data_IF_570366073094
#
_entry.id   IF_570366073094
#
_cell.length_a   1.000
_cell.length_b   1.000
_cell.length_c   1.000
_cell.angle_alpha   90.00
_cell.angle_beta   90.00
_cell.angle_gamma   90.00
#
_symmetry.space_group_name_H-M   'P 1'
#
loop_
_entity.id
_entity.type
_entity.pdbx_description
1 polymer ?
#
# COMPACT_ATOMS: atom_id res chain seq x y z
N UNK A 1 36.80 -7.13 -12.10
CA UNK A 1 35.19 -6.27 -12.45
C UNK A 1 34.57 -6.45 -13.17
N UNK A 2 33.47 -7.13 -12.46
CA UNK A 2 32.44 -7.33 -14.19
C UNK A 2 31.77 -6.08 -14.42
N UNK A 3 31.92 -5.82 -15.49
CA UNK A 3 31.34 -4.95 -16.85
C UNK A 3 30.17 -5.18 -16.15
N UNK A 4 29.33 -3.82 -14.87
CA UNK A 4 28.07 -3.72 -15.03
C UNK A 4 26.84 -4.18 -16.11
N UNK A 5 26.32 -4.87 -16.38
CA UNK A 5 25.34 -5.04 -17.48
C UNK A 5 24.73 -3.90 -17.52
N UNK A 6 24.87 -3.06 -18.86
CA UNK A 6 24.34 -1.51 -18.64
C UNK A 6 22.64 -1.54 -18.63
N UNK A 7 22.06 -0.94 -17.82
CA UNK A 7 20.27 -1.12 -17.63
C UNK A 7 19.81 -1.05 -19.23
N UNK A 8 18.70 -2.07 -19.50
CA UNK A 8 18.71 -1.91 -21.23
C UNK A 8 18.34 -0.58 -21.53
N UNK A 9 18.99 -0.55 -22.32
CA UNK A 9 19.19 0.86 -22.91
C UNK A 9 18.24 1.38 -24.19
N UNK A 10 17.11 2.08 -24.08
CA UNK A 10 16.28 1.91 -25.55
C UNK A 10 17.64 3.24 -26.09
N UNK A 11 17.70 2.76 -27.50
CA UNK A 11 17.91 3.18 -28.48
C UNK A 11 17.46 3.27 -29.86
N UNK A 12 17.38 4.85 -30.29
CA UNK A 12 17.26 4.85 -31.87
C UNK A 12 17.99 4.61 -33.20
N UNK A 13 17.88 4.19 -33.89
CA UNK A 13 18.85 3.79 -35.04
C UNK A 13 18.35 5.81 -36.19
N UNK A 14 18.85 6.23 -36.46
CA UNK A 14 18.99 7.71 -37.48
C UNK A 14 19.80 7.43 -38.87
N UNK A 15 18.91 7.29 -39.83
CA UNK A 15 19.83 7.06 -40.83
C UNK A 15 20.16 8.47 -41.58
N UNK A 16 21.24 8.65 -41.48
CA UNK A 16 21.91 10.29 -41.68
C UNK A 16 22.36 10.01 -43.08
N UNK A 17 21.97 10.93 -44.12
CA UNK A 17 22.82 11.05 -45.74
C UNK A 17 23.10 12.56 -45.65
N UNK A 18 24.39 12.37 -46.18
CA UNK A 18 25.35 13.80 -46.01
C UNK A 18 24.69 14.43 -47.40
N UNK A 19 24.29 15.81 -47.25
CA UNK A 19 24.98 16.12 -48.52
C UNK A 19 26.22 16.51 -48.98
N UNK A 20 26.14 16.12 -49.77
CA UNK A 20 28.00 15.96 -50.74
C UNK A 20 27.68 17.37 -51.27
N UNK A 21 28.40 18.13 -50.59
CA UNK A 21 28.58 19.77 -50.87
C UNK A 21 29.02 19.42 -52.67
N UNK A 22 28.30 20.71 -53.01
CA UNK A 22 28.06 20.76 -54.71
C UNK A 22 28.99 21.24 -55.15
N UNK A 23 30.32 21.52 -54.32
CA UNK A 23 31.27 22.70 -55.11
C UNK A 23 32.51 22.11 -55.18
N UNK A 24 33.03 21.25 -54.52
CA UNK A 24 34.86 20.57 -54.53
C UNK A 24 35.19 19.55 -53.53
N UNK A 25 35.91 18.89 -53.85
CA UNK A 25 36.47 17.04 -53.40
C UNK A 25 35.53 16.15 -52.87
N UNK A 26 36.54 15.15 -53.69
CA UNK A 26 36.13 13.63 -53.91
C UNK A 26 36.21 13.17 -52.13
N UNK A 27 35.07 13.16 -51.31
CA UNK A 27 35.06 13.03 -50.34
C UNK A 27 33.42 11.87 -50.02
N UNK A 28 33.79 10.55 -50.67
CA UNK A 28 32.37 9.48 -50.71
C UNK A 28 31.48 9.94 -49.47
N UNK A 29 30.03 10.27 -49.69
CA UNK A 29 28.89 10.77 -48.40
C UNK A 29 29.25 9.89 -47.60
N UNK A 30 29.71 10.02 -46.47
CA UNK A 30 29.41 9.09 -45.22
C UNK A 30 27.57 8.58 -45.14
N UNK A 31 27.60 7.72 -45.05
CA UNK A 31 26.26 6.78 -44.99
C UNK A 31 26.08 6.67 -43.70
N UNK A 32 25.64 6.84 -42.58
CA UNK A 32 25.65 6.39 -41.20
C UNK A 32 24.52 6.19 -40.64
N UNK A 33 24.20 5.14 -39.49
CA UNK A 33 23.34 4.80 -38.94
C UNK A 33 23.82 5.47 -37.77
N UNK A 34 22.86 6.60 -37.05
CA UNK A 34 23.17 7.41 -35.67
C UNK A 34 22.93 6.52 -34.55
N UNK A 35 23.08 5.92 -33.83
CA UNK A 35 22.25 5.09 -32.62
C UNK A 35 22.70 6.50 -31.46
N UNK A 36 21.14 6.95 -31.33
CA UNK A 36 21.05 7.84 -30.00
C UNK A 36 19.87 6.89 -28.78
N UNK A 37 20.85 6.94 -27.68
CA UNK A 37 19.92 6.42 -26.47
C UNK A 37 19.46 7.81 -25.58
N UNK A 38 18.68 7.03 -24.29
CA UNK A 38 17.95 7.50 -23.57
C UNK A 38 18.09 7.06 -22.39
N UNK A 39 19.30 7.78 -21.31
CA UNK A 39 18.92 7.39 -19.91
C UNK A 39 19.33 8.78 -18.57
N UNK A 40 18.72 7.91 -18.00
CA UNK A 40 18.41 8.60 -16.65
C UNK A 40 19.15 9.63 -16.29
N UNK A 41 19.70 10.96 -15.92
CA UNK A 41 20.49 12.09 -15.74
C UNK A 41 20.92 11.10 -14.28
N UNK A 42 21.99 11.11 -14.29
CA UNK A 42 22.80 10.09 -13.04
C UNK A 42 23.86 11.29 -12.66
N UNK A 43 23.72 11.84 -11.71
CA UNK A 43 24.74 12.67 -10.54
C UNK A 43 26.09 12.09 -10.48
N UNK A 44 26.98 12.65 -11.09
CA UNK A 44 28.27 11.84 -11.33
C UNK A 44 28.62 12.13 -12.60
N UNK A 45 28.77 12.11 -13.61
CA UNK A 45 29.23 12.27 -14.76
C UNK A 45 29.81 13.40 -15.37
N UNK A 46 29.58 14.29 -14.64
CA UNK A 46 29.89 15.48 -14.78
C UNK A 46 30.69 16.41 -13.50
N UNK A 47 31.37 15.04 -12.60
CA UNK A 47 31.90 15.61 -11.35
C UNK A 47 33.71 15.38 -11.44
N UNK A 48 33.89 14.80 -12.73
CA UNK A 48 35.65 14.83 -12.49
C UNK A 48 35.64 16.04 -13.98
N UNK A 49 34.80 17.22 -14.10
CA UNK A 49 35.03 18.32 -15.06
C UNK A 49 34.83 19.47 -14.06
N UNK A 50 34.87 19.19 -12.80
CA UNK A 50 34.64 20.64 -12.69
C UNK A 50 35.25 21.66 -11.96
N UNK A 51 36.87 20.74 -12.05
CA UNK A 51 37.23 21.96 -11.94
C UNK A 51 37.92 22.65 -13.44
N UNK A 52 37.56 22.50 -14.42
CA UNK A 52 37.18 22.96 -15.56
C UNK A 52 35.86 23.64 -15.97
N UNK A 53 35.41 23.50 -14.72
CA UNK A 53 33.62 24.40 -14.83
C UNK A 53 33.45 25.65 -14.47
N UNK A 54 34.79 26.02 -13.06
CA UNK A 54 34.45 27.26 -12.91
C UNK A 54 34.56 28.23 -13.88
N UNK A 55 35.19 27.84 -15.37
CA UNK A 55 34.85 28.73 -16.67
C UNK A 55 33.89 28.98 -16.99
N UNK A 56 33.80 27.97 -17.20
CA UNK A 56 32.46 27.18 -18.19
C UNK A 56 31.43 27.47 -17.59
N UNK A 57 30.99 28.15 -16.44
CA UNK A 57 30.08 28.05 -15.23
C UNK A 57 29.64 29.64 -15.33
N UNK A 58 30.36 30.37 -15.64
CA UNK A 58 30.51 32.10 -15.68
C UNK A 58 30.07 32.15 -17.42
N UNK A 59 30.01 31.08 -18.66
CA UNK A 59 29.90 31.36 -19.97
C UNK A 59 28.47 30.53 -19.84
N UNK A 60 27.96 29.28 -19.39
CA UNK A 60 26.83 28.65 -18.84
C UNK A 60 26.00 29.67 -17.87
N UNK A 61 26.21 30.62 -17.08
CA UNK A 61 25.28 31.22 -16.10
C UNK A 61 24.74 32.38 -17.34
N UNK A 62 25.99 33.11 -18.19
CA UNK A 62 25.36 33.94 -19.52
C UNK A 62 24.42 33.46 -20.61
N UNK A 63 24.71 31.54 -20.74
CA UNK A 63 23.83 31.13 -21.53
C UNK A 63 22.80 30.50 -21.14
N UNK A 64 22.16 30.21 -19.94
CA UNK A 64 21.41 30.07 -18.47
C UNK A 64 20.25 30.84 -18.99
N UNK A 65 20.15 32.62 -20.33
CA UNK A 65 19.18 33.22 -19.98
C UNK A 65 18.08 33.42 -21.33
N UNK A 66 18.31 31.91 -21.54
CA UNK A 66 16.88 32.38 -22.41
C UNK A 66 16.80 30.47 -22.67
N UNK A 67 17.10 29.71 -23.93
CA UNK A 67 16.87 28.58 -24.20
C UNK A 67 17.62 27.17 -24.36
N UNK A 68 17.73 26.53 -23.18
CA UNK A 68 18.47 25.45 -22.96
C UNK A 68 17.88 24.20 -22.87
N UNK A 69 17.53 23.31 -23.28
CA UNK A 69 16.56 22.16 -23.43
C UNK A 69 17.74 20.78 -22.22
N UNK A 70 17.21 20.79 -21.17
CA UNK A 70 18.66 19.85 -20.18
C UNK A 70 18.48 18.52 -20.88
N UNK A 71 17.44 17.80 -21.73
CA UNK A 71 17.36 16.83 -22.06
C UNK A 71 17.98 16.14 -23.37
N UNK A 72 17.99 17.87 -24.50
CA UNK A 72 19.29 17.51 -25.34
C UNK A 72 20.59 17.92 -25.09
N UNK A 73 20.87 18.30 -24.23
CA UNK A 73 22.14 18.95 -23.35
C UNK A 73 23.36 18.31 -24.14
N UNK A 74 23.51 16.91 -23.88
CA UNK A 74 24.67 16.16 -23.98
C UNK A 74 24.98 15.98 -25.93
N UNK A 75 23.72 16.40 -26.73
CA UNK A 75 23.89 15.82 -27.83
C UNK A 75 24.60 17.54 -28.65
N UNK A 76 24.86 18.14 -27.62
CA UNK A 76 25.79 19.80 -28.38
C UNK A 76 27.02 19.40 -27.88
N UNK A 77 27.76 18.42 -27.30
CA UNK A 77 29.26 18.14 -27.54
C UNK A 77 29.10 17.45 -28.85
N UNK A 78 28.41 16.50 -29.34
CA UNK A 78 28.64 15.77 -30.76
C UNK A 78 28.01 16.90 -31.66
N UNK A 79 27.24 17.41 -31.98
CA UNK A 79 26.84 18.29 -33.16
C UNK A 79 26.03 19.60 -32.80
N UNK A 80 25.88 20.54 -33.12
CA UNK A 80 24.80 21.84 -32.50
C UNK A 80 23.24 21.42 -33.54
N UNK A 81 23.54 21.04 -34.78
CA UNK A 81 22.55 20.62 -35.27
C UNK A 81 21.42 19.10 -34.92
N UNK A 82 22.12 18.11 -34.41
CA UNK A 82 21.46 17.59 -33.23
C UNK A 82 20.93 17.89 -32.09
N UNK A 83 21.30 18.81 -31.28
CA UNK A 83 21.36 19.24 -30.26
C UNK A 83 19.69 19.89 -30.52
N UNK A 84 19.72 20.61 -31.42
CA UNK A 84 18.75 21.46 -32.00
C UNK A 84 17.63 20.83 -32.12
N UNK A 85 17.99 19.16 -32.73
CA UNK A 85 16.55 18.15 -33.13
C UNK A 85 15.90 17.64 -32.13
N UNK A 86 17.33 17.68 -30.68
CA UNK A 86 16.90 17.44 -29.58
C UNK A 86 16.02 18.12 -28.49
N UNK A 87 16.46 19.35 -28.67
CA UNK A 87 15.06 20.30 -27.85
C UNK A 87 13.86 20.29 -28.54
N UNK A 88 13.84 20.02 -30.26
CA UNK A 88 12.66 19.99 -30.60
C UNK A 88 11.95 18.76 -30.52
N UNK A 89 12.88 17.62 -30.46
CA UNK A 89 11.49 16.18 -29.77
C UNK A 89 11.43 16.01 -28.79
N UNK A 90 12.35 16.85 -27.95
CA UNK A 90 11.70 16.96 -26.10
C UNK A 90 10.21 17.94 -26.12
N UNK A 91 10.58 19.22 -26.72
CA UNK A 91 9.27 19.96 -26.59
C UNK A 91 8.04 19.12 -27.27
N UNK A 92 8.46 18.25 -28.51
CA UNK A 92 7.02 17.63 -28.86
C UNK A 92 6.85 16.28 -27.92
N UNK A 93 7.79 15.47 -27.44
CA UNK A 93 7.32 14.75 -26.43
C UNK A 93 6.56 15.35 -25.46
N UNK A 94 6.79 16.93 -24.47
CA UNK A 94 6.49 17.53 -23.96
C UNK A 94 4.85 17.80 -23.79
N UNK A 95 4.80 18.36 -25.71
CA UNK A 95 3.23 18.76 -25.67
C UNK A 95 2.42 17.46 -25.75
N UNK A 96 2.85 16.47 -26.45
CA UNK A 96 2.13 15.28 -26.62
C UNK A 96 1.55 14.57 -25.23
N UNK A 97 2.18 14.99 -24.16
CA UNK A 97 1.90 14.58 -22.95
C UNK A 97 1.47 12.96 -22.82
N UNK A 98 2.00 12.11 -21.90
CA UNK A 98 1.91 10.77 -21.70
C UNK A 98 0.87 10.80 -20.42
N UNK A 99 -0.10 9.68 -21.29
CA UNK A 99 -1.07 9.62 -20.02
C UNK A 99 -1.07 9.19 -18.79
N UNK A 100 -0.90 9.55 -17.78
CA UNK A 100 -0.74 9.57 -16.24
C UNK A 100 -1.68 8.45 -15.94
N UNK A 101 -0.88 7.31 -14.97
CA UNK A 101 -2.50 6.52 -14.70
C UNK A 101 -2.49 7.62 -13.12
N UNK A 102 -4.16 6.84 -12.92
CA UNK A 102 -5.27 8.04 -12.26
C UNK A 102 -4.69 7.91 -10.95
N UNK A 103 -4.12 7.16 -10.37
CA UNK A 103 -3.29 7.11 -9.14
C UNK A 103 -2.19 7.79 -8.88
N UNK A 104 -1.31 8.05 -9.51
CA UNK A 104 0.07 9.03 -9.54
C UNK A 104 -0.08 10.53 -8.48
N UNK A 105 -0.76 10.29 -7.25
CA UNK A 105 -0.71 11.30 -6.83
C UNK A 105 0.27 12.43 -6.45
N UNK A 106 1.55 12.12 -6.44
CA UNK A 106 2.60 13.12 -6.51
C UNK A 106 3.40 14.18 -8.07
N UNK A 107 2.52 13.17 -8.78
CA UNK A 107 3.14 14.26 -9.97
C UNK A 107 1.49 14.69 -10.72
N UNK A 108 0.86 15.42 -9.74
CA UNK A 108 -0.37 16.53 -9.73
C UNK A 108 0.37 17.87 -9.67
N UNK A 109 1.58 17.29 -8.81
CA UNK A 109 2.43 18.65 -8.56
C UNK A 109 3.27 18.86 -9.47
N UNK A 110 3.78 18.16 -10.69
CA UNK A 110 4.95 18.03 -12.02
C UNK A 110 4.50 17.10 -12.68
N UNK A 111 3.88 17.46 -13.50
CA UNK A 111 3.44 16.67 -14.90
C UNK A 111 4.81 16.46 -15.75
N UNK A 112 6.06 16.71 -16.03
CA UNK A 112 7.10 16.83 -16.79
C UNK A 112 8.13 16.03 -16.02
N UNK A 113 8.02 15.97 -14.86
CA UNK A 113 9.70 15.73 -13.92
C UNK A 113 9.91 14.35 -14.59
N UNK A 114 9.40 13.45 -14.73
CA UNK A 114 9.95 12.50 -15.67
C UNK A 114 10.95 12.24 -17.07
N UNK A 115 10.38 13.58 -17.95
CA UNK A 115 11.39 13.68 -19.07
C UNK A 115 12.62 14.22 -18.95
N UNK A 116 12.43 15.47 -17.64
CA UNK A 116 13.12 16.16 -17.53
C UNK A 116 14.78 15.38 -17.01
N UNK A 117 14.30 14.46 -16.22
CA UNK A 117 15.42 13.19 -15.67
C UNK A 117 15.79 12.79 -17.26
N UNK A 118 15.27 12.65 -18.25
CA UNK A 118 16.18 11.81 -19.38
C UNK A 118 17.07 12.50 -20.11
N UNK A 119 18.22 12.31 -20.73
CA UNK A 119 19.07 12.71 -21.46
C UNK A 119 19.52 12.00 -22.37
N UNK A 120 19.60 12.63 -23.65
CA UNK A 120 19.77 12.18 -25.18
C UNK A 120 21.34 12.06 -25.66
N UNK A 121 21.87 10.90 -25.72
CA UNK A 121 23.43 10.48 -25.67
C UNK A 121 23.33 10.12 -27.30
N UNK A 122 24.61 10.40 -27.92
CA UNK A 122 25.08 9.48 -28.99
C UNK A 122 25.99 8.98 -28.69
N UNK A 123 26.05 7.77 -29.12
CA UNK A 123 26.78 6.20 -29.24
C UNK A 123 27.89 6.57 -29.79
N UNK A 124 27.75 7.69 -30.93
CA UNK A 124 29.20 8.18 -31.84
C UNK A 124 29.09 9.51 -31.71
N UNK A 125 30.66 10.64 -32.40
CA UNK A 125 30.96 11.67 -32.26
C UNK A 125 31.17 11.72 -33.74
N UNK A 126 30.33 11.63 -34.68
CA UNK A 126 31.00 12.15 -36.11
C UNK A 126 31.02 13.81 -35.62
N UNK A 127 32.43 14.36 -36.32
CA UNK A 127 32.59 15.29 -36.01
C UNK A 127 31.70 16.37 -37.20
N UNK A 128 31.56 16.01 -38.16
CA UNK A 128 30.66 16.95 -39.32
C UNK A 128 29.02 15.96 -39.31
N UNK A 129 28.18 16.56 -38.85
CA UNK A 129 26.94 16.07 -39.41
C UNK A 129 26.47 17.24 -39.92
N UNK A 130 25.70 17.02 -41.41
CA UNK A 130 25.10 18.12 -42.26
C UNK A 130 23.20 17.97 -42.16
N UNK A 131 22.66 16.86 -41.26
CA UNK A 131 22.04 16.55 -41.47
C UNK A 131 20.71 16.42 -40.21
N UNK A 132 20.26 17.45 -39.21
CA UNK A 132 19.21 17.29 -37.85
C UNK A 132 18.20 16.83 -38.34
N UNK A 133 16.84 17.60 -39.30
CA UNK A 133 15.94 17.78 -38.75
C UNK A 133 15.37 16.64 -39.24
N UNK A 134 15.48 15.36 -39.86
CA UNK A 134 15.69 14.40 -39.71
C UNK A 134 15.59 13.52 -38.64
N UNK A 135 16.60 13.16 -38.09
CA UNK A 135 16.62 12.68 -36.93
C UNK A 135 15.23 12.92 -35.69
N UNK A 136 14.55 14.05 -35.43
CA UNK A 136 13.91 14.69 -34.58
C UNK A 136 12.59 13.80 -34.22
N UNK A 137 12.39 12.71 -35.07
CA UNK A 137 11.43 11.58 -34.90
C UNK A 137 12.21 10.49 -34.10
N UNK A 138 13.72 10.27 -34.15
CA UNK A 138 13.77 9.28 -33.92
C UNK A 138 14.52 9.67 -32.50
N UNK A 139 14.67 11.16 -32.42
CA UNK A 139 14.72 11.39 -30.56
C UNK A 139 13.84 11.54 -30.00
N UNK A 140 12.46 12.06 -30.32
CA UNK A 140 10.69 11.66 -30.01
C UNK A 140 11.13 10.43 -29.36
N UNK A 141 11.31 9.05 -30.06
CA UNK A 141 10.84 8.07 -29.96
C UNK A 141 11.94 7.49 -28.96
N UNK A 142 12.50 7.37 -29.03
CA UNK A 142 13.73 7.09 -27.98
C UNK A 142 13.37 8.08 -26.29
N UNK A 143 12.99 9.19 -26.68
CA UNK A 143 11.98 9.79 -25.43
C UNK A 143 11.23 9.09 -24.66
N UNK A 144 10.14 8.44 -25.78
CA UNK A 144 8.65 8.23 -25.52
C UNK A 144 9.11 6.61 -24.93
N UNK A 145 10.17 5.86 -25.78
CA UNK A 145 10.39 4.39 -25.27
C UNK A 145 11.07 4.41 -24.05
N UNK A 146 11.74 5.71 -23.56
CA UNK A 146 12.26 5.96 -22.19
C UNK A 146 11.45 5.67 -21.20
N UNK A 147 10.84 7.03 -21.50
CA UNK A 147 9.21 7.41 -20.59
C UNK A 147 8.66 6.17 -19.88
N UNK A 148 7.80 5.45 -21.23
CA UNK A 148 7.11 4.21 -21.39
C UNK A 148 7.67 2.85 -20.71
N UNK A 149 8.73 3.11 -21.02
CA UNK A 149 9.17 1.37 -20.32
C UNK A 149 8.76 0.60 -21.60
N UNK A 150 9.25 1.19 -22.44
CA UNK A 150 8.35 0.28 -23.90
C UNK A 150 8.83 -0.98 -24.63
N UNK A 151 8.08 -1.99 -25.13
CA UNK A 151 9.16 -3.24 -24.78
C UNK A 151 9.60 -3.52 -25.60
N UNK A 152 10.13 -2.22 -26.59
CA UNK A 152 11.13 -2.68 -27.86
C UNK A 152 11.80 -1.93 -27.24
N UNK A 153 13.57 -2.17 -27.54
CA UNK A 153 14.39 -1.91 -27.24
C UNK A 153 15.54 -0.79 -28.22
N UNK A 154 15.23 -1.06 -29.49
CA UNK A 154 15.99 -0.37 -30.39
C UNK A 154 14.57 0.15 -31.30
N UNK A 155 14.43 1.13 -31.63
CA UNK A 155 14.03 1.09 -33.24
C UNK A 155 14.86 2.01 -34.21
N UNK A 156 14.65 1.95 -35.94
CA UNK A 156 15.09 3.03 -36.59
C UNK A 156 13.79 3.91 -37.10
N UNK A 157 14.15 5.06 -37.10
CA UNK A 157 13.30 6.30 -37.45
C UNK A 157 13.80 7.72 -38.14
N UNK A 158 13.26 8.40 -38.95
CA UNK A 158 13.42 9.10 -39.72
C UNK A 158 12.41 9.77 -39.97
N UNK A 159 12.33 11.63 -39.94
CA UNK A 159 11.10 12.01 -39.67
C UNK A 159 11.50 13.29 -39.30
N UNK A 160 10.67 14.45 -39.94
CA UNK A 160 10.63 15.71 -39.90
C UNK A 160 9.67 16.25 -38.43
N UNK A 161 9.52 16.61 -37.13
CA UNK A 161 8.27 16.65 -36.69
C UNK A 161 8.26 18.50 -36.75
N UNK A 162 6.58 18.80 -36.65
CA UNK A 162 6.04 20.10 -37.27
C UNK A 162 6.54 21.36 -35.70
N UNK A 163 7.12 22.18 -36.49
CA UNK A 163 7.64 23.04 -35.25
C UNK A 163 6.01 23.13 -34.36
N UNK A 164 6.01 23.81 -33.30
CA UNK A 164 5.28 24.29 -32.56
C UNK A 164 4.32 25.40 -32.83
N UNK A 165 3.36 25.02 -33.79
CA UNK A 165 2.54 26.05 -34.42
C UNK A 165 1.74 26.83 -33.36
N UNK A 166 1.31 28.01 -33.02
CA UNK A 166 1.05 28.53 -31.55
C UNK A 166 0.02 28.82 -31.40
N UNK A 167 -0.89 28.33 -32.47
CA UNK A 167 -2.15 28.63 -33.23
C UNK A 167 -3.16 27.36 -32.87
N UNK A 168 -2.91 26.54 -32.93
CA UNK A 168 -4.02 24.98 -32.33
C UNK A 168 -3.43 24.06 -31.05
N UNK A 169 -5.56 23.74 -30.56
CA UNK A 169 -5.45 22.97 -29.71
C UNK A 169 -5.32 21.82 -29.39
N UNK A 170 -4.50 21.45 -31.02
CA UNK A 170 -4.08 20.08 -31.00
C UNK A 170 -2.82 19.77 -29.96
N UNK A 171 -2.95 18.86 -29.33
CA UNK A 171 -2.03 18.50 -28.45
C UNK A 171 -0.79 17.38 -28.70
N UNK A 172 -0.57 16.54 -30.33
CA UNK A 172 -0.07 16.45 -30.79
C UNK A 172 0.46 16.61 -32.11
N UNK A 173 1.57 16.33 -32.90
CA UNK A 173 2.88 16.82 -33.44
C UNK A 173 2.71 15.57 -34.48
N UNK A 174 2.52 16.73 -35.74
CA UNK A 174 2.42 16.63 -36.91
C UNK A 174 3.74 15.83 -37.97
N UNK A 175 4.16 14.65 -38.46
CA UNK A 175 5.26 14.08 -39.03
C UNK A 175 5.23 14.75 -40.43
N UNK A 176 6.39 15.61 -40.65
CA UNK A 176 6.96 16.34 -42.05
C UNK A 176 8.10 15.13 -43.07
N UNK A 177 7.39 15.31 -43.57
CA UNK A 177 8.43 14.65 -44.86
C UNK A 177 10.26 14.76 -45.05
N UNK A 178 10.89 14.31 -45.00
CA UNK A 178 12.17 14.09 -45.05
C UNK A 178 12.84 14.28 -46.71
N UNK A 179 13.82 14.87 -46.76
CA UNK A 179 14.91 14.80 -47.97
C UNK A 179 15.64 13.10 -47.88
N UNK A 180 15.95 12.62 -48.99
CA UNK A 180 16.83 11.56 -49.30
C UNK A 180 16.06 10.37 -48.81
N UNK A 181 14.90 9.75 -48.69
CA UNK A 181 14.08 9.07 -48.62
C UNK A 181 14.58 7.37 -48.64
N UNK A 182 14.84 7.55 -50.07
CA UNK A 182 15.42 6.05 -50.65
C UNK A 182 16.90 6.07 -50.48
N UNK A 183 17.63 7.26 -50.33
CA UNK A 183 18.67 6.78 -49.74
C UNK A 183 18.90 6.25 -48.14
N UNK A 184 18.01 6.74 -47.50
CA UNK A 184 17.79 6.07 -46.00
C UNK A 184 17.59 5.12 -46.34
N UNK A 185 16.24 4.34 -46.87
CA UNK A 185 15.95 3.07 -47.24
C UNK A 185 17.21 2.21 -48.12
N UNK A 186 17.83 2.53 -48.35
CA UNK A 186 18.79 1.65 -48.76
C UNK A 186 20.34 1.60 -48.33
N UNK A 187 20.24 2.79 -47.23
CA UNK A 187 20.95 2.39 -46.31
C UNK A 187 20.78 1.56 -45.29
N UNK A 188 19.65 1.27 -44.82
CA UNK A 188 19.06 0.53 -43.68
C UNK A 188 19.01 -0.87 -44.40
N UNK A 189 18.39 -0.70 -45.70
CA UNK A 189 18.71 -2.66 -46.35
C UNK A 189 19.96 -3.19 -46.51
N UNK A 190 20.85 -2.16 -46.79
CA UNK A 190 22.54 -2.31 -46.82
C UNK A 190 22.93 -3.09 -45.44
N UNK A 191 22.32 -2.32 -44.22
CA UNK A 191 22.99 -2.75 -42.79
C UNK A 191 22.32 -3.64 -42.48
N UNK A 192 21.22 -4.18 -43.03
CA UNK A 192 20.65 -5.89 -42.71
C UNK A 192 21.11 -6.85 -43.30
N UNK A 193 21.31 -6.53 -44.35
CA UNK A 193 21.88 -7.35 -45.30
C UNK A 193 23.49 -7.88 -45.28
N UNK A 194 24.10 -6.64 -44.31
CA UNK A 194 25.31 -7.19 -44.11
C UNK A 194 25.91 -7.50 -42.93
N UNK A 195 24.35 -7.75 -41.99
CA UNK A 195 24.35 -8.22 -40.71
C UNK A 195 24.75 -7.26 -39.42
N UNK A 196 24.30 -5.95 -39.92
CA UNK A 196 24.69 -4.77 -38.92
C UNK A 196 23.76 -4.63 -37.77
N UNK A 197 22.74 -4.90 -38.07
CA UNK A 197 21.23 -4.97 -37.44
C UNK A 197 21.12 -6.03 -37.32
N UNK A 198 20.70 -5.95 -35.15
CA UNK A 198 20.05 -7.30 -34.71
C UNK A 198 18.72 -7.83 -35.23
N UNK A 199 18.86 -9.52 -35.72
CA UNK A 199 17.98 -10.44 -36.51
C UNK A 199 16.94 -10.57 -35.48
N UNK A 200 17.25 -11.09 -34.04
CA UNK A 200 16.72 -11.97 -33.02
C UNK A 200 15.65 -11.11 -32.77
N UNK A 201 15.53 -9.77 -33.18
CA UNK A 201 13.68 -9.04 -32.62
C UNK A 201 13.37 -8.15 -33.19
N UNK A 202 11.98 -8.33 -33.19
CA UNK A 202 10.96 -7.03 -33.95
C UNK A 202 11.38 -5.75 -33.69
N UNK A 203 12.51 -5.59 -35.63
CA UNK A 203 12.86 -4.32 -35.74
C UNK A 203 11.64 -2.85 -36.04
N UNK A 204 11.52 -2.26 -35.60
CA UNK A 204 10.60 -1.07 -36.24
C UNK A 204 11.29 -0.09 -37.04
N UNK A 205 10.36 0.67 -38.15
CA UNK A 205 10.87 1.09 -38.72
C UNK A 205 10.11 2.22 -39.18
N UNK A 206 10.19 3.34 -38.44
CA UNK A 206 9.19 4.90 -38.16
C UNK A 206 9.51 5.65 -39.67
N UNK A 207 8.48 5.89 -39.97
CA UNK A 207 8.73 6.71 -41.34
C UNK A 207 7.28 7.79 -41.54
N UNK A 208 7.80 8.42 -42.00
CA UNK A 208 6.51 9.55 -42.78
C UNK A 208 5.68 9.03 -43.64
N UNK A 209 3.93 9.25 -43.38
CA UNK A 209 3.24 8.45 -44.28
C UNK A 209 3.43 9.10 -45.71
N UNK A 210 4.47 9.94 -45.58
CA UNK A 210 4.15 11.23 -46.89
C UNK A 210 5.94 11.23 -47.18
N UNK A 211 6.09 11.22 -48.33
CA UNK A 211 7.72 12.07 -48.92
C UNK A 211 6.79 13.01 -49.61
N UNK A 212 8.38 14.42 -49.98
CA UNK A 212 8.09 14.91 -51.00
C UNK A 212 9.07 14.29 -52.45
N UNK A 213 8.01 14.59 -53.31
CA UNK A 213 8.60 14.55 -54.46
C UNK A 213 8.54 15.75 -55.85
N UNK A 214 9.26 16.31 -56.03
CA UNK A 214 8.88 17.94 -56.08
C UNK A 214 7.72 18.78 -55.50
N UNK A 215 6.76 18.90 -55.95
CA UNK A 215 5.66 19.93 -55.33
C UNK A 215 4.68 18.83 -54.65
N UNK A 216 4.66 17.86 -55.27
CA UNK A 216 3.86 17.13 -54.61
C UNK A 216 4.06 15.56 -53.57
N UNK A 217 3.22 15.65 -52.15
CA UNK A 217 3.20 14.76 -51.61
C UNK A 217 2.59 12.94 -52.11
N UNK A 218 3.58 12.32 -51.93
CA UNK A 218 3.15 11.20 -52.36
C UNK A 218 3.60 10.05 -51.19
N UNK A 219 2.39 9.60 -50.75
CA UNK A 219 1.81 8.25 -50.00
C UNK A 219 3.10 7.29 -50.32
N UNK A 220 3.92 6.83 -49.13
CA UNK A 220 5.41 6.14 -48.63
C UNK A 220 4.76 4.62 -49.19
N UNK A 221 3.86 4.12 -49.06
CA UNK A 221 3.52 2.92 -48.67
C UNK A 221 3.84 1.77 -50.28
N UNK A 222 3.53 2.67 -51.20
CA UNK A 222 3.66 1.96 -52.53
C UNK A 222 5.08 1.78 -52.74
N UNK A 223 6.09 2.42 -51.65
CA UNK A 223 7.11 2.59 -52.76
C UNK A 223 8.20 0.98 -52.94
N UNK A 224 8.73 0.61 -53.60
CA UNK A 224 9.30 -0.77 -53.96
C UNK A 224 10.24 -1.41 -52.69
N UNK A 225 11.14 -0.24 -51.76
CA UNK A 225 12.26 -0.34 -51.04
C UNK A 225 11.13 -0.52 -49.50
N UNK A 226 9.86 -0.23 -49.67
CA UNK A 226 9.27 -0.74 -48.64
C UNK A 226 8.63 -2.06 -48.10
N UNK A 227 8.48 -2.21 -49.58
CA UNK A 227 8.33 -4.63 -49.80
C UNK A 227 9.34 -4.81 -49.29
N UNK A 228 11.04 -4.80 -49.69
CA UNK A 228 12.07 -4.70 -49.66
C UNK A 228 12.43 -4.94 -48.07
N UNK A 229 12.38 -3.98 -47.12
CA UNK A 229 12.13 -4.11 -45.77
C UNK A 229 11.68 -4.97 -44.96
N UNK A 230 10.16 -4.89 -45.61
CA UNK A 230 9.33 -6.09 -45.32
C UNK A 230 9.85 -7.62 -44.90
N UNK A 231 10.25 -7.93 -46.26
CA UNK A 231 10.96 -9.26 -46.45
C UNK A 231 12.14 -9.69 -45.66
N UNK A 232 12.67 -8.42 -45.55
CA UNK A 232 14.09 -8.86 -44.67
C UNK A 232 13.29 -8.66 -43.00
N UNK A 233 12.44 -8.83 -42.63
CA UNK A 233 11.54 -9.16 -41.31
C UNK A 233 11.67 -7.32 -40.76
N UNK A 234 11.51 -6.56 -41.30
CA UNK A 234 12.02 -4.58 -40.73
C UNK A 234 10.48 -4.59 -40.74
N UNK A 235 10.10 -4.67 -39.71
CA UNK A 235 8.05 -3.59 -39.60
C UNK A 235 8.44 -2.38 -39.98
N UNK A 236 7.97 -2.33 -40.91
CA UNK A 236 7.86 -0.44 -41.74
C UNK A 236 6.60 0.34 -41.39
N UNK A 237 6.98 1.01 -40.48
CA UNK A 237 5.53 1.54 -39.95
C UNK A 237 5.47 3.12 -40.16
N UNK A 238 4.41 3.11 -41.25
CA UNK A 238 4.17 4.72 -41.67
C UNK A 238 3.31 5.49 -40.54
N UNK A 239 3.94 6.35 -40.20
CA UNK A 239 3.19 7.47 -39.38
C UNK A 239 2.77 9.12 -39.67
N UNK A 240 1.48 9.59 -39.18
CA UNK A 240 1.17 11.25 -39.95
C UNK A 240 1.50 12.02 -38.53
N UNK A 241 1.23 11.10 -37.46
CA UNK A 241 1.58 11.85 -35.82
C UNK A 241 1.83 11.16 -34.84
N UNK A 242 2.85 12.19 -34.04
CA UNK A 242 3.56 11.47 -33.20
C UNK A 242 2.96 10.24 -31.98
N UNK A 243 1.71 10.86 -31.73
CA UNK A 243 0.55 9.84 -30.87
C UNK A 243 0.25 8.28 -31.62
N UNK A 244 0.75 8.30 -32.73
CA UNK A 244 0.40 7.35 -33.63
C UNK A 244 1.40 6.61 -33.30
N UNK A 245 2.46 6.73 -33.43
CA UNK A 245 3.87 6.18 -33.25
C UNK A 245 4.25 5.94 -32.05
N UNK A 246 3.60 7.05 -30.89
CA UNK A 246 3.64 6.36 -29.46
C UNK A 246 3.07 4.88 -28.99
N UNK A 247 1.71 5.21 -29.83
CA UNK A 247 0.94 3.54 -29.71
C UNK A 247 1.47 2.85 -30.35
N UNK A 248 2.04 2.38 -31.45
CA UNK A 248 2.72 1.63 -32.48
C UNK A 248 3.68 0.84 -31.05
N UNK A 249 4.70 1.87 -30.39
CA UNK A 249 5.25 1.59 -29.48
C UNK A 249 5.19 1.10 -27.96
N UNK A 250 3.93 1.14 -27.85
CA UNK A 250 3.06 0.56 -26.34
C UNK A 250 3.63 1.83 -25.53
N UNK A 251 3.94 2.69 -26.19
CA UNK A 251 4.66 4.11 -25.38
C UNK A 251 3.43 5.15 -25.05
N UNK A 252 2.28 4.65 -25.21
CA UNK A 252 0.82 5.64 -24.31
C UNK A 252 0.29 6.38 -23.49
N UNK A 253 1.12 5.24 -22.24
CA UNK A 253 1.42 5.48 -20.56
C UNK A 253 2.86 5.37 -20.51
N UNK A 254 2.80 6.07 -19.54
CA UNK A 254 4.28 6.27 -18.35
C UNK A 254 4.08 4.83 -17.33
N UNK A 255 5.47 4.18 -17.26
CA UNK A 255 5.54 2.68 -16.68
C UNK A 255 6.39 3.38 -15.45
N UNK A 256 5.41 2.76 -14.69
CA UNK A 256 5.92 3.34 -13.06
C UNK A 256 5.64 1.57 -12.38
N UNK A 257 6.98 1.09 -12.49
CA UNK A 257 7.37 0.09 -12.19
C UNK A 257 7.42 -0.34 -10.87
N UNK A 258 7.93 0.80 -10.35
CA UNK A 258 8.22 0.84 -8.56
C UNK A 258 6.69 0.98 -8.10
N UNK A 259 5.90 2.01 -8.77
CA UNK A 259 4.59 2.13 -7.70
C UNK A 259 3.55 1.04 -7.59
N UNK A 260 3.71 -0.12 -8.51
CA UNK A 260 2.69 -0.62 -8.25
C UNK A 260 2.92 -1.66 -7.34
N UNK A 261 4.40 -1.52 -7.24
CA UNK A 261 5.23 -2.65 -6.04
C UNK A 261 4.30 -1.97 -4.93
N UNK A 262 4.79 -0.49 -4.70
CA UNK A 262 4.47 0.27 -3.12
C UNK A 262 2.98 0.55 -2.90
N UNK A 263 2.11 0.16 -3.88
CA UNK A 263 0.74 0.33 -3.66
C UNK A 263 0.18 -1.10 -3.33
N UNK A 264 1.27 -2.20 -4.26
CA UNK A 264 0.54 -3.96 -3.90
C UNK A 264 0.97 -4.25 -2.23
N UNK A 265 2.28 -3.24 -1.98
CA UNK A 265 2.37 -3.69 -0.71
C UNK A 265 2.01 -2.79 0.70
N UNK A 266 1.19 -1.62 0.08
CA UNK A 266 0.28 -0.80 1.32
C UNK A 266 -0.81 -1.49 1.21
N UNK A 267 -1.56 -1.75 0.30
CA UNK A 267 -2.68 -2.36 0.45
C UNK A 267 -2.45 -3.75 1.29
N UNK A 268 -1.41 -4.56 1.34
CA UNK A 268 -1.23 -5.87 2.25
C UNK A 268 -0.66 -5.29 3.41
N UNK A 269 0.14 -4.46 3.75
CA UNK A 269 -0.31 -3.92 4.93
C UNK A 269 -1.11 -3.59 5.94
N UNK A 270 -2.40 -2.65 5.21
CA UNK A 270 -3.76 -2.27 5.43
C UNK A 270 -3.93 -3.49 5.75
N UNK A 271 -4.53 -4.80 4.85
CA UNK A 271 -4.73 -6.12 5.02
C UNK A 271 -4.83 -6.74 6.34
N UNK A 272 -3.55 -6.78 6.62
CA UNK A 272 -2.73 -7.46 7.68
C UNK A 272 -3.23 -6.07 8.94
N UNK A 273 -3.07 -5.36 8.84
CA UNK A 273 -3.50 -4.50 10.05
C UNK A 273 -4.96 -4.27 10.29
N UNK A 274 -5.71 -4.63 9.45
CA UNK A 274 -7.10 -4.87 9.91
C UNK A 274 -7.70 -6.03 10.21
N UNK A 275 -6.66 -7.38 9.71
CA UNK A 275 -6.86 -8.19 10.10
C UNK A 275 -6.30 -8.87 11.72
N UNK A 276 -5.45 -8.36 12.40
CA UNK A 276 -4.83 -8.31 13.42
C UNK A 276 -5.65 -7.11 14.20
N UNK A 277 -6.32 -5.98 13.79
CA UNK A 277 -7.34 -5.41 14.77
C UNK A 277 -8.55 -6.43 15.24
N UNK A 278 -9.32 -6.73 13.95
CA UNK A 278 -10.27 -7.48 14.42
C UNK A 278 -10.18 -8.59 15.34
N UNK A 279 -8.76 -9.21 14.84
CA UNK A 279 -8.39 -10.69 15.85
C UNK A 279 -8.00 -9.94 17.47
N UNK A 280 -8.01 -8.86 17.42
CA UNK A 280 -7.40 -8.19 19.04
C UNK A 280 -8.62 -7.57 19.63
N UNK A 281 -9.87 -7.30 18.82
CA UNK A 281 -11.35 -7.08 19.38
C UNK A 281 -11.83 -8.19 20.17
N UNK A 282 -11.33 -8.94 19.19
CA UNK A 282 -12.11 -10.68 19.52
C UNK A 282 -11.37 -11.45 20.78
N UNK A 283 -10.23 -11.00 21.13
CA UNK A 283 -9.25 -11.50 22.14
C UNK A 283 -9.65 -10.49 23.36
N UNK A 284 -9.91 -9.61 23.60
CA UNK A 284 -10.62 -9.01 25.26
C UNK A 284 -11.57 -9.42 25.52
N UNK A 285 -12.44 -9.60 24.51
CA UNK A 285 -13.84 -10.22 25.08
C UNK A 285 -14.19 -11.72 25.90
N UNK A 286 -12.79 -12.46 25.87
CA UNK A 286 -12.96 -13.49 26.31
C UNK A 286 -13.00 -13.50 27.44
N UNK A 287 -14.31 -13.87 27.97
CA UNK A 287 -13.84 -14.36 29.86
C UNK A 287 -13.40 -15.46 29.98
N UNK A 288 -12.69 -15.38 31.18
CA UNK A 288 -11.59 -15.65 32.19
C UNK A 288 -11.42 -16.52 33.06
N UNK A 289 -11.26 -18.20 32.57
CA UNK A 289 -11.43 -18.58 33.65
C UNK A 289 -11.38 -18.58 35.23
N UNK A 290 -11.92 -18.54 36.07
CA UNK A 290 -12.05 -18.66 37.53
C UNK A 290 -12.01 -19.63 38.57
N UNK A 291 -11.20 -20.30 39.46
CA UNK A 291 -11.41 -21.37 40.73
C UNK A 291 -12.03 -20.87 41.71
N UNK A 292 -12.53 -21.68 42.77
CA UNK A 292 -12.25 -21.34 43.58
C UNK A 292 -11.14 -21.67 44.38
N UNK A 293 -10.44 -20.83 45.83
CA UNK A 293 -9.65 -21.82 46.17
C UNK A 293 -9.57 -22.12 47.66
N UNK A 294 -10.06 -22.88 47.84
CA UNK A 294 -10.47 -23.58 49.29
C UNK A 294 -9.39 -23.02 49.90
N UNK A 295 -10.07 -23.13 51.58
CA UNK A 295 -9.10 -22.16 52.79
C UNK A 295 -8.77 -23.84 53.41
N UNK A 296 -9.00 -25.22 52.92
CA UNK A 296 -8.56 -26.15 52.74
C UNK A 296 -8.23 -26.95 51.78
N UNK A 297 -7.48 -27.87 51.67
CA UNK A 297 -6.94 -28.67 50.34
C UNK A 297 -8.56 -29.80 49.91
N UNK A 298 -9.39 -29.63 50.29
CA UNK A 298 -10.41 -30.33 49.41
C UNK A 298 -11.15 -29.67 48.77
N UNK A 299 -11.30 -29.98 47.27
CA UNK A 299 -12.15 -29.79 46.55
C UNK A 299 -13.50 -29.29 46.63
N UNK A 300 -13.80 -28.03 46.65
CA UNK A 300 -14.80 -27.51 47.05
C UNK A 300 -15.71 -27.32 45.33
N UNK A 301 -16.80 -27.81 45.27
CA UNK A 301 -17.86 -27.45 44.38
C UNK A 301 -19.13 -26.68 45.48
N UNK A 302 -19.64 -25.19 44.92
CA UNK A 302 -20.43 -24.82 45.71
C UNK A 302 -22.20 -25.22 45.67
N UNK A 303 -22.59 -25.79 46.45
CA UNK A 303 -23.90 -25.63 46.79
C UNK A 303 -25.11 -24.29 47.56
N UNK A 304 -25.70 -24.58 47.28
CA UNK A 304 -26.68 -23.87 47.88
C UNK A 304 -26.87 -23.95 49.41
N UNK A 305 -26.91 -23.07 50.31
CA UNK A 305 -26.88 -23.11 51.83
C UNK A 305 -27.95 -22.11 52.16
N UNK A 306 -28.54 -22.66 53.56
CA UNK A 306 -29.35 -21.93 53.97
C UNK A 306 -29.06 -21.00 54.60
N UNK A 307 -28.99 -19.87 55.07
CA UNK A 307 -28.45 -18.80 56.15
C UNK A 307 -29.59 -18.55 57.08
N UNK A 308 -29.50 -18.49 58.43
CA UNK A 308 -30.40 -18.38 59.51
C UNK A 308 -29.91 -17.44 60.14
N UNK A 309 -30.51 -16.60 60.62
CA UNK A 309 -30.32 -15.50 61.63
C UNK A 309 -31.42 -15.45 62.58
N UNK A 310 -30.42 -15.62 64.05
CA UNK A 310 -31.53 -15.97 65.33
C UNK A 310 -30.70 -14.93 66.67
N UNK A 311 -31.87 -13.75 66.02
CA UNK A 311 -30.94 -11.97 66.61
C UNK A 311 -29.52 -12.14 65.76
N UNK A 312 -28.32 -11.29 66.63
CA UNK A 312 -26.84 -11.25 66.24
C UNK A 312 -26.20 -12.29 65.82
N UNK A 313 -26.88 -13.65 66.14
CA UNK A 313 -26.17 -14.83 65.85
C UNK A 313 -26.39 -15.57 64.58
N UNK A 314 -25.73 -15.70 63.74
CA UNK A 314 -26.05 -16.73 62.26
C UNK A 314 -25.60 -18.13 62.21
N UNK A 315 -26.14 -18.83 61.97
CA UNK A 315 -26.26 -20.13 61.51
C UNK A 315 -26.38 -20.50 60.35
N UNK A 316 -25.50 -21.82 59.79
CA UNK A 316 -25.48 -21.87 58.49
C UNK A 316 -26.13 -23.53 58.04
N UNK A 317 -26.66 -23.80 56.89
CA UNK A 317 -27.18 -25.42 57.37
C UNK A 317 -26.94 -25.63 55.74
N UNK A 318 -25.90 -26.68 55.08
CA UNK A 318 -25.34 -27.15 54.15
C UNK A 318 -27.13 -27.71 53.83
N UNK A 319 -27.32 -27.74 52.66
CA UNK A 319 -28.56 -28.45 52.16
C UNK A 319 -27.83 -29.71 51.07
N UNK A 320 -26.85 -30.80 51.33
CA UNK A 320 -25.70 -31.06 50.71
C UNK A 320 -26.22 -32.33 50.29
N UNK A 321 -25.62 -32.94 49.46
CA UNK A 321 -25.13 -34.23 48.97
C UNK A 321 -23.88 -34.58 49.71
N UNK A 322 -24.02 -36.03 50.04
CA UNK A 322 -22.70 -36.66 50.52
C UNK A 322 -21.43 -36.50 49.76
N UNK A 323 -20.48 -35.73 50.44
CA UNK A 323 -19.16 -35.76 49.86
C UNK A 323 -18.42 -34.43 49.90
N UNK A 324 -19.49 -33.27 50.10
CA UNK A 324 -19.19 -31.87 49.56
C UNK A 324 -18.47 -30.57 50.82
N UNK A 325 -17.86 -30.21 50.85
CA UNK A 325 -17.54 -29.25 52.24
C UNK A 325 -18.27 -28.27 51.72
N UNK A 326 -18.42 -27.02 52.83
CA UNK A 326 -19.19 -25.42 52.50
C UNK A 326 -18.08 -24.76 52.54
N UNK A 327 -18.02 -23.53 51.79
CA UNK A 327 -17.20 -22.65 51.97
C UNK A 327 -18.31 -21.43 53.51
N UNK A 328 -17.36 -21.74 54.31
CA UNK A 328 -18.03 -21.54 55.92
C UNK A 328 -17.74 -19.96 55.99
N UNK A 329 -18.86 -19.12 56.13
CA UNK A 329 -18.82 -17.72 56.92
C UNK A 329 -18.68 -17.97 57.85
N UNK A 330 -17.85 -17.04 58.74
CA UNK A 330 -17.55 -16.82 59.89
C UNK A 330 -18.41 -15.85 61.04
N UNK A 331 -19.25 -15.40 59.87
CA UNK A 331 -20.05 -13.98 60.71
C UNK A 331 -21.31 -13.79 60.09
N UNK A 332 -22.23 -12.91 60.13
CA UNK A 332 -23.12 -12.44 58.77
C UNK A 332 -22.70 -11.24 57.23
N UNK A 333 -20.95 -12.23 57.30
CA UNK A 333 -20.37 -11.36 55.93
C UNK A 333 -20.07 -12.85 54.88
N UNK A 334 -20.47 -12.84 54.08
CA UNK A 334 -20.12 -13.81 53.23
C UNK A 334 -19.30 -13.84 52.60
N UNK A 335 -18.13 -14.30 52.58
CA UNK A 335 -16.61 -14.51 52.06
C UNK A 335 -16.25 -15.19 50.96
N UNK A 336 -15.43 -14.70 49.76
CA UNK A 336 -14.92 -15.64 49.19
C UNK A 336 -13.49 -15.29 48.55
N UNK A 337 -12.74 -16.25 48.10
CA UNK A 337 -11.80 -16.27 47.62
C UNK A 337 -11.50 -16.95 45.97
N UNK A 338 -10.75 -16.52 45.03
CA UNK A 338 -10.89 -17.11 43.72
C UNK A 338 -10.14 -16.85 43.06
N UNK A 339 -9.39 -17.65 42.49
CA UNK A 339 -7.86 -17.84 41.53
C UNK A 339 -8.08 -17.43 40.24
N UNK A 340 -7.79 -16.21 39.49
CA UNK A 340 -8.11 -15.85 38.10
C UNK A 340 -7.45 -16.62 37.27
N UNK A 341 -7.57 -17.61 36.23
CA UNK A 341 -6.49 -17.73 35.61
C UNK A 341 -5.48 -18.66 35.75
N UNK A 342 -4.31 -19.55 34.74
CA UNK A 342 -3.54 -19.58 35.36
C UNK A 342 -2.57 -18.86 34.60
N UNK A 343 -1.14 -18.93 35.18
CA UNK A 343 -0.17 -18.59 35.33
C UNK A 343 0.59 -18.75 33.90
N UNK A 344 0.28 -19.18 33.14
CA UNK A 344 1.05 -19.57 31.66
C UNK A 344 1.61 -18.97 30.67
N UNK A 345 3.34 -19.46 30.78
CA UNK A 345 3.98 -18.28 29.97
C UNK A 345 3.45 -17.88 28.64
N UNK A 346 2.35 -18.76 28.02
CA UNK A 346 2.47 -17.72 26.66
C UNK A 346 1.78 -16.56 26.59
N UNK A 347 0.70 -16.34 27.40
CA UNK A 347 -0.20 -15.27 27.81
C UNK A 347 0.98 -14.15 28.29
N UNK A 348 2.31 -14.59 28.97
CA UNK A 348 2.54 -13.51 29.24
C UNK A 348 4.09 -12.68 28.40
N UNK A 349 4.07 -13.48 27.05
CA UNK A 349 4.50 -12.66 26.00
C UNK A 349 3.69 -11.65 25.05
N UNK A 350 2.09 -12.08 25.07
CA UNK A 350 1.45 -11.40 24.10
C UNK A 350 1.42 -10.03 25.25
N UNK A 351 0.74 -10.20 26.58
CA UNK A 351 0.57 -9.24 27.62
C UNK A 351 1.41 -8.44 27.69
N UNK A 352 2.86 -8.81 28.04
CA UNK A 352 3.83 -7.94 27.49
C UNK A 352 3.94 -6.78 26.60
N UNK A 353 3.93 -7.80 25.12
CA UNK A 353 3.60 -6.56 24.28
C UNK A 353 2.23 -5.49 24.23
N UNK A 354 1.21 -6.10 24.64
CA UNK A 354 -0.02 -5.44 24.61
C UNK A 354 -0.12 -4.03 26.22
N UNK A 355 1.28 -3.84 26.99
CA UNK A 355 1.33 -3.39 28.11
C UNK A 355 -0.03 -3.86 29.17
N UNK A 356 -0.59 -5.10 28.88
CA UNK A 356 -1.37 -5.45 29.73
C UNK A 356 -1.56 -5.70 31.56
N UNK A 357 -2.24 -5.15 32.00
CA UNK A 357 -1.78 -5.21 33.66
C UNK A 357 -2.82 -5.74 34.15
N UNK A 358 -3.17 -6.79 34.01
CA UNK A 358 -4.36 -7.94 35.03
C UNK A 358 -5.63 -7.63 34.45
N UNK A 359 -6.26 -8.92 34.52
CA UNK A 359 -7.91 -9.42 34.51
C UNK A 359 -8.80 -8.19 35.30
N UNK A 360 -9.63 -7.66 34.46
CA UNK A 360 -10.82 -6.84 35.03
C UNK A 360 -11.66 -8.22 35.92
N UNK A 361 -12.30 -7.34 36.94
CA UNK A 361 -12.72 -8.24 37.95
C UNK A 361 -14.15 -7.43 38.11
N UNK A 362 -15.16 -8.13 38.36
CA UNK A 362 -16.77 -7.66 38.61
C UNK A 362 -17.65 -8.83 39.58
N UNK A 363 -18.53 -8.09 40.46
CA UNK A 363 -19.31 -8.97 41.08
C UNK A 363 -20.98 -8.46 40.89
N UNK A 364 -21.56 -8.84 40.84
CA UNK A 364 -23.40 -8.98 40.65
C UNK A 364 -24.21 -9.35 41.75
N UNK A 365 -24.37 -9.22 42.49
CA UNK A 365 -25.57 -9.13 43.44
C UNK A 365 -26.80 -9.50 43.39
N UNK A 366 -27.72 -9.76 43.14
CA UNK A 366 -29.18 -10.23 42.71
C UNK A 366 -29.74 -10.73 43.73
N UNK A 367 -30.81 -10.29 44.13
CA UNK A 367 -31.91 -10.53 45.27
C UNK A 367 -33.17 -10.31 44.92
N UNK A 368 -34.19 -10.94 45.20
CA UNK A 368 -35.31 -11.27 45.07
C UNK A 368 -36.05 -9.90 45.16
N UNK A 369 -35.65 -9.24 46.22
CA UNK A 369 -36.63 -7.84 46.74
C UNK A 369 -35.55 -6.69 46.65
N UNK A 370 -34.24 -6.95 46.27
CA UNK A 370 -33.62 -5.87 46.58
C UNK A 370 -32.94 -5.24 45.00
N UNK A 371 -32.77 -4.28 44.72
CA UNK A 371 -32.43 -3.73 43.87
C UNK A 371 -31.32 -4.61 43.39
N UNK A 372 -30.87 -4.90 42.08
CA UNK A 372 -29.46 -5.58 41.69
C UNK A 372 -28.15 -4.98 42.12
N UNK A 373 -27.18 -4.84 42.44
CA UNK A 373 -25.73 -3.98 43.18
C UNK A 373 -24.91 -4.86 41.88
N UNK A 374 -24.42 -3.76 40.77
CA UNK A 374 -22.95 -4.24 40.46
C UNK A 374 -21.99 -3.23 40.74
N UNK A 375 -21.16 -4.52 41.44
CA UNK A 375 -19.77 -3.84 41.82
C UNK A 375 -18.57 -4.05 40.50
N UNK A 376 -17.79 -2.88 39.98
CA UNK A 376 -16.86 -2.87 39.05
C UNK A 376 -15.08 -2.16 39.95
N UNK A 377 -15.46 -1.95 40.59
CA UNK A 377 -14.30 -1.18 41.63
C UNK A 377 -14.13 -1.15 42.90
N UNK A 378 -12.91 -1.22 43.52
CA UNK A 378 -12.57 -1.59 44.87
C UNK A 378 -12.88 -0.63 45.85
N UNK A 379 -12.51 -0.33 47.31
CA UNK A 379 -13.71 0.15 48.21
C UNK A 379 -12.84 2.04 47.69
N UNK A 380 -11.66 2.14 46.79
CA UNK A 380 -11.51 3.56 46.59
C UNK A 380 -11.79 3.91 45.46
N UNK A 381 -12.95 3.49 44.52
CA UNK A 381 -13.76 3.80 43.91
C UNK A 381 -12.83 3.54 42.16
N UNK A 382 -11.64 2.62 42.06
CA UNK A 382 -10.50 2.02 40.81
C UNK A 382 -11.27 0.80 40.56
N UNK A 383 -10.87 1.28 39.46
CA UNK A 383 -11.51 -0.54 38.85
C UNK A 383 -10.84 -1.64 38.96
N UNK A 384 -11.27 -2.69 39.73
CA UNK A 384 -10.58 -3.84 40.13
C UNK A 384 -9.54 -4.62 38.81
N UNK A 385 -8.31 -4.58 39.17
CA UNK A 385 -7.66 -5.66 38.16
C UNK A 385 -6.92 -6.44 38.94
N UNK A 386 -6.90 -7.85 38.39
CA UNK A 386 -5.77 -8.83 39.36
C UNK A 386 -5.00 -9.59 38.04
N UNK A 387 -3.96 -9.96 38.39
CA UNK A 387 -3.02 -10.44 37.77
C UNK A 387 -3.10 -11.84 37.84
N UNK A 388 -2.50 -12.90 36.33
CA UNK A 388 -2.98 -13.77 36.29
C UNK A 388 -2.59 -14.99 36.93
N UNK A 389 -3.35 -16.09 37.66
CA UNK A 389 -2.73 -16.75 39.10
C UNK A 389 -2.92 -15.75 40.03
N UNK A 390 -3.22 -14.87 40.49
CA UNK A 390 -3.30 -14.56 41.62
C UNK A 390 -4.61 -14.71 41.99
N UNK A 391 -5.07 -14.39 43.44
CA UNK A 391 -6.58 -14.87 44.11
C UNK A 391 -7.17 -13.51 44.45
N UNK A 392 -8.04 -13.36 44.33
CA UNK A 392 -9.67 -12.09 44.65
C UNK A 392 -9.94 -12.62 45.99
N UNK A 393 -9.64 -11.75 47.32
CA UNK A 393 -10.88 -12.61 48.15
C UNK A 393 -11.57 -11.02 48.48
N UNK A 394 -13.16 -11.43 48.70
CA UNK A 394 -13.77 -10.31 48.25
C UNK A 394 -14.73 -10.86 49.93
N UNK A 395 -15.38 -9.97 50.81
CA UNK A 395 -16.42 -10.14 51.53
C UNK A 395 -17.89 -9.25 51.53
N UNK A 396 -19.03 -9.78 51.67
CA UNK A 396 -20.32 -8.88 51.25
C UNK A 396 -21.14 -8.93 53.20
N UNK A 397 -21.56 -8.02 53.42
CA UNK A 397 -22.49 -8.60 54.31
C UNK A 397 -23.80 -8.85 53.96
N UNK A 398 -24.39 -9.94 55.19
CA UNK A 398 -25.80 -10.14 54.27
C UNK A 398 -26.72 -9.08 55.31
N UNK A 399 -28.02 -9.10 54.80
CA UNK A 399 -28.95 -8.80 55.44
C UNK A 399 -29.96 -9.09 55.89
N UNK A 400 -30.83 -9.47 57.23
CA UNK A 400 -31.22 -10.48 57.68
C UNK A 400 -32.97 -10.54 57.19
N UNK A 401 -33.40 -10.40 56.03
CA UNK A 401 -34.27 -10.48 55.05
C UNK A 401 -34.22 -11.72 54.77
N UNK A 402 -35.43 -12.07 54.40
CA UNK A 402 -35.69 -13.89 54.10
C UNK A 402 -35.64 -13.33 52.74
N UNK A 403 -34.63 -13.85 51.34
CA UNK A 403 -34.53 -13.79 50.28
C UNK A 403 -33.73 -14.57 49.81
N UNK A 404 -34.18 -15.15 48.35
CA UNK A 404 -33.27 -15.97 47.76
C UNK A 404 -31.82 -15.12 46.91
N UNK A 405 -31.18 -15.20 46.89
CA UNK A 405 -29.85 -14.45 46.47
C UNK A 405 -28.95 -15.16 45.49
N UNK A 406 -28.84 -14.62 44.40
CA UNK A 406 -27.45 -14.92 43.33
C UNK A 406 -26.24 -13.87 43.30
N UNK A 407 -25.43 -14.46 43.48
CA UNK A 407 -24.10 -13.62 43.63
C UNK A 407 -23.27 -14.55 42.07
N UNK A 408 -22.36 -13.67 41.10
CA UNK A 408 -22.33 -13.69 40.18
C UNK A 408 -21.09 -13.11 40.24
N UNK A 409 -20.21 -13.96 39.48
CA UNK A 409 -18.08 -13.68 39.61
C UNK A 409 -17.95 -12.93 37.87
N UNK A 410 -17.55 -12.25 37.32
CA UNK A 410 -16.97 -11.98 36.38
C UNK A 410 -15.02 -11.81 36.33
N UNK A 411 -14.99 -11.99 34.84
CA UNK A 411 -13.32 -11.80 34.66
C UNK A 411 -13.44 -12.00 33.12
N UNK A 412 -12.96 -10.94 32.88
CA UNK A 412 -12.41 -10.68 31.41
C UNK A 412 -11.05 -9.36 31.51
N UNK A 413 -10.44 -9.61 29.83
CA UNK A 413 -9.25 -9.01 29.71
C UNK A 413 -9.50 -7.66 29.51
N UNK A 414 -10.32 -6.59 28.96
CA UNK A 414 -11.12 -5.91 28.67
C UNK A 414 -11.57 -5.36 30.25
N UNK A 415 -11.69 -3.63 30.14
CA UNK A 415 -12.29 -3.02 30.96
C UNK A 415 -14.09 -3.51 31.03
N UNK A 416 -14.93 -3.30 31.63
CA UNK A 416 -16.25 -3.86 32.31
C UNK A 416 -16.76 -2.38 32.50
N UNK A 417 -17.73 -2.62 31.23
CA UNK A 417 -19.01 -0.80 31.21
C UNK A 417 -20.08 -1.08 31.51
N UNK A 418 -20.16 -0.47 33.33
CA UNK A 418 -20.90 0.07 33.75
C UNK A 418 -22.38 -0.03 33.38
N UNK A 419 -22.39 1.08 32.65
CA UNK A 419 -23.90 0.73 31.50
C UNK A 419 -24.38 -0.50 30.98
N UNK A 420 -23.25 -1.34 30.52
CA UNK A 420 -23.43 -2.63 29.92
C UNK A 420 -24.07 -3.63 30.81
N UNK A 421 -23.07 -3.45 32.24
CA UNK A 421 -24.06 -4.13 33.14
C UNK A 421 -25.59 -3.72 33.74
N UNK A 422 -25.53 -2.68 34.03
CA UNK A 422 -26.52 -1.81 34.21
C UNK A 422 -27.87 -2.17 33.10
N UNK A 423 -27.74 -1.98 31.80
CA UNK A 423 -28.76 -2.96 30.77
C UNK A 423 -28.91 -4.31 30.98
N UNK A 424 -27.93 -4.79 31.20
CA UNK A 424 -27.92 -6.28 31.20
C UNK A 424 -28.68 -6.79 32.12
N UNK A 425 -29.01 -6.18 33.59
CA UNK A 425 -29.60 -6.15 34.77
C UNK A 425 -31.15 -5.57 35.13
N UNK A 426 -31.02 -4.29 34.08
CA UNK A 426 -32.23 -3.72 33.76
C UNK A 426 -33.51 -4.03 32.42
N UNK A 427 -32.83 -4.73 31.44
CA UNK A 427 -33.42 -4.90 30.46
C UNK A 427 -34.58 -6.02 30.64
N UNK A 428 -35.76 -5.10 30.13
CA UNK A 428 -37.06 -5.43 30.52
C UNK A 428 -37.51 -7.29 30.87
N UNK A 429 -36.97 -7.95 31.45
CA UNK A 429 -37.99 -8.73 31.40
C UNK A 429 -39.68 -8.78 31.49
N UNK A 430 -40.17 -8.63 29.88
CA UNK A 430 -41.46 -7.52 29.50
C UNK A 430 -42.23 -8.24 30.63
N UNK A 431 -42.43 -8.75 32.41
CA UNK A 431 -43.22 -8.42 32.71
C UNK A 431 -42.59 -8.51 34.24
N UNK A 432 -43.10 -7.51 34.60
CA UNK A 432 -44.95 -7.00 34.94
C UNK A 432 -44.23 -5.84 35.89
N UNK A 433 -45.39 -4.98 35.71
CA UNK A 433 -46.52 -4.43 37.40
C UNK A 433 -45.44 -4.63 38.67
N UNK A 434 -44.90 -3.16 39.20
CA UNK A 434 -44.33 -2.48 40.24
C UNK A 434 -44.20 -3.73 41.78
N UNK A 435 -45.14 -4.94 41.97
CA UNK A 435 -45.54 -5.56 43.07
C UNK A 435 -45.22 -6.92 42.89
N UNK A 436 -44.46 -7.36 42.11
CA UNK A 436 -43.97 -8.97 41.76
C UNK A 436 -42.73 -8.87 41.93
N UNK A 437 -42.30 -10.12 42.61
CA UNK A 437 -40.79 -10.39 43.03
C UNK A 437 -39.99 -11.02 41.64
N UNK A 438 -38.55 -10.35 41.47
CA UNK A 438 -37.89 -10.19 40.41
C UNK A 438 -37.43 -11.53 40.19
N UNK A 439 -37.38 -12.27 38.82
CA UNK A 439 -37.36 -13.32 37.77
C UNK A 439 -35.94 -13.53 38.10
N UNK A 440 -35.27 -13.89 39.21
CA UNK A 440 -33.34 -13.91 40.00
C UNK A 440 -32.90 -15.08 38.82
N UNK A 441 -33.50 -16.27 38.63
CA UNK A 441 -33.06 -17.43 37.42
C UNK A 441 -32.78 -16.69 36.19
N UNK A 442 -33.85 -15.84 35.66
CA UNK A 442 -34.23 -15.65 34.16
C UNK A 442 -32.66 -14.64 33.75
N UNK A 443 -32.77 -13.39 34.99
CA UNK A 443 -31.14 -12.42 34.80
C UNK A 443 -30.03 -13.67 34.96
N UNK A 444 -30.17 -14.16 36.18
CA UNK A 444 -28.96 -15.07 35.97
C UNK A 444 -28.27 -15.79 34.80
N UNK A 445 -28.96 -16.12 34.00
CA UNK A 445 -29.20 -17.26 33.02
C UNK A 445 -28.93 -16.12 31.70
N UNK A 446 -29.66 -15.06 31.89
CA UNK A 446 -28.81 -13.91 30.74
C UNK A 446 -27.61 -13.63 30.61
N UNK A 447 -27.24 -13.47 31.75
CA UNK A 447 -26.04 -12.97 32.29
C UNK A 447 -25.03 -14.10 32.10
N UNK A 448 -25.43 -15.36 32.30
CA UNK A 448 -24.37 -16.60 32.16
C UNK A 448 -24.22 -17.34 30.39
N UNK A 449 -25.71 -16.64 29.59
CA UNK A 449 -25.49 -16.81 28.35
C UNK A 449 -24.24 -15.97 27.35
N UNK A 450 -23.71 -14.58 28.29
CA UNK A 450 -23.70 -13.56 27.96
C UNK A 450 -21.92 -13.99 28.43
N UNK A 451 -21.85 -14.47 29.65
CA UNK A 451 -20.29 -14.90 30.21
C UNK A 451 -20.10 -16.12 30.46
N UNK A 452 -20.49 -17.31 29.70
CA UNK A 452 -20.22 -18.46 29.76
C UNK A 452 -18.75 -18.96 30.90
N UNK A 453 -18.16 -18.60 31.38
CA UNK A 453 -17.12 -18.81 32.04
C UNK A 453 -17.04 -18.26 33.45
N UNK A 454 -18.32 -17.52 33.60
CA UNK A 454 -18.64 -16.55 35.27
C UNK A 454 -18.46 -17.67 36.14
N UNK A 455 -18.41 -17.34 37.51
CA UNK A 455 -18.56 -18.27 38.09
C UNK A 455 -19.95 -17.43 39.05
N UNK A 456 -21.11 -18.85 39.39
CA UNK A 456 -22.18 -18.33 39.38
C UNK A 456 -22.70 -18.97 41.02
N UNK A 457 -23.60 -18.50 42.04
CA UNK A 457 -23.91 -19.10 43.47
C UNK A 457 -25.17 -18.50 43.74
N UNK A 458 -25.94 -19.64 43.77
CA UNK A 458 -27.48 -19.20 45.02
C UNK A 458 -27.31 -19.26 46.08
N UNK A 459 -27.66 -18.57 47.01
CA UNK A 459 -27.93 -18.75 48.11
C UNK A 459 -29.28 -18.57 48.66
N UNK A 460 -29.69 -18.63 49.85
CA UNK A 460 -31.33 -17.78 50.58
C UNK A 460 -30.96 -18.01 52.18
N UNK A 461 -31.63 -16.34 52.07
CA UNK A 461 -31.05 -16.02 53.22
C UNK A 461 -32.66 -16.33 54.17
N UNK A 462 -32.96 -16.73 55.42
CA UNK A 462 -34.60 -17.12 56.15
C UNK A 462 -34.25 -15.93 57.70
N UNK A 463 -35.45 -15.98 58.48
CA UNK A 463 -36.11 -15.01 59.37
C UNK A 463 -35.96 -15.40 60.42
N UNK A 464 -36.44 -17.13 59.93
CA UNK A 464 -37.47 -17.63 61.40
C UNK A 464 -36.58 -19.21 61.86
N UNK A 465 -36.49 -19.41 63.25
CA UNK A 465 -36.12 -19.95 63.51
C UNK A 465 -37.30 -21.78 63.27
N UNK A 466 -38.34 -21.93 62.86
CA UNK A 466 -39.23 -22.86 62.65
C UNK A 466 -38.66 -23.32 61.35
N UNK A 467 -37.25 -23.03 60.09
CA UNK A 467 -37.20 -24.03 59.41
C UNK A 467 -35.97 -24.20 59.10
N UNK A 468 -35.16 -23.86 60.09
CA UNK A 468 -34.01 -24.40 60.52
C UNK A 468 -33.96 -25.60 61.09
N UNK A 469 -33.98 -26.67 60.55
CA UNK A 469 -33.60 -28.06 61.56
C UNK A 469 -32.58 -28.08 62.22
N UNK A 470 -32.33 -28.27 63.08
CA UNK A 470 -31.19 -28.64 63.16
C UNK A 470 -30.76 -30.09 63.46
#
# INVERSE_FOLDING_TARGET
MEKRRSVAQHSALIPIIELGNNGDVTIPPKNLLLEVHAAPYQFGDDTDDLARKAKQKEIELKAIDKDWDRVAAPLRKVNVVLYRSGCVAAGAVRKLGLKQPRLALYQWIKPQAWLEQQRLYSSSYPEELSEGNSAELGLALVLLMAASGSPYRQVIATGKLSGQTQLIRERDVKILPVSKLEEKFNLVIQQVTQGQLPRDKELLFFIPKYCNQGESAVEVENRPEVQILRTLGIQVILVEWLSEAAEKLKANTARYLLQDLILKWFIIVLLVMSLSWVSWLGWQDRAISMKFVAANPVTLSAEPFLVCFKGKKVHYQSIAREGIVPIVPITSTLGWQVKIGEANRFDSLLNQWFGYQGYYVAYLMISEFSAPMVNISDETGKVMRILPGQEWAWSWKLNEQAEENKLILLTQRGAFKQDQFQLLVNQPIESKTADLPMNITEIANNIESKFPNGLYFTFRTTKSKSQCTL
#
